data_IF_861200320644
#
_entry.id   IF_861200320644
#
_cell.length_a   1.000
_cell.length_b   1.000
_cell.length_c   1.000
_cell.angle_alpha   90.00
_cell.angle_beta   90.00
_cell.angle_gamma   90.00
#
_symmetry.space_group_name_H-M   'P 1'
#
loop_
_entity.id
_entity.type
_entity.pdbx_description
1 polymer ?
#
# COMPACT_ATOMS: atom_id res chain seq x y z
N UNK A 1 4.89 50.61 -7.76
CA UNK A 1 4.90 48.94 -8.31
C UNK A 1 4.06 48.25 -7.35
N UNK A 2 2.91 48.14 -7.88
CA UNK A 2 1.75 47.42 -7.54
C UNK A 2 2.10 45.70 -7.78
N UNK A 3 2.66 45.73 -6.95
CA UNK A 3 3.00 44.07 -6.96
C UNK A 3 1.51 43.41 -7.32
N UNK A 4 1.36 41.95 -7.95
CA UNK A 4 -0.09 41.29 -7.86
C UNK A 4 -0.59 40.53 -6.75
N UNK A 5 -1.54 40.80 -6.44
CA UNK A 5 -1.89 39.70 -5.06
C UNK A 5 -1.93 38.61 -5.44
N UNK A 6 -1.18 37.35 -4.72
CA UNK A 6 -0.73 35.94 -5.12
C UNK A 6 -2.18 35.58 -4.51
N UNK A 7 -2.95 34.45 -5.37
CA UNK A 7 -3.97 33.87 -4.81
C UNK A 7 -3.60 32.37 -4.92
N UNK A 8 -3.96 31.29 -3.94
CA UNK A 8 -3.62 30.25 -3.77
C UNK A 8 -4.62 29.85 -3.72
N UNK A 9 -5.33 28.28 -3.93
CA UNK A 9 -6.21 26.83 -3.72
C UNK A 9 -5.45 26.12 -2.58
N UNK A 10 -6.13 25.83 -1.76
CA UNK A 10 -5.68 25.40 -0.75
C UNK A 10 -6.24 24.33 -0.27
N UNK A 11 -6.18 22.64 -0.42
CA UNK A 11 -7.33 21.74 -0.14
C UNK A 11 -6.90 21.93 1.45
N UNK A 12 -8.54 21.84 1.67
CA UNK A 12 -8.85 21.98 3.31
C UNK A 12 -9.97 20.76 3.66
N UNK A 13 -10.23 19.65 4.13
CA UNK A 13 -11.34 18.90 4.25
C UNK A 13 -11.66 18.84 2.58
N UNK A 14 -12.96 18.36 2.28
CA UNK A 14 -13.64 18.51 1.30
C UNK A 14 -13.62 19.89 0.50
N UNK A 15 -12.96 20.74 0.63
CA UNK A 15 -13.04 22.34 -0.09
C UNK A 15 -11.96 22.65 0.27
N UNK A 16 -11.74 23.84 -0.82
CA UNK A 16 -10.39 24.59 -0.93
C UNK A 16 -10.90 25.53 -0.14
N UNK A 17 -9.65 26.58 0.10
CA UNK A 17 -9.46 27.36 0.58
C UNK A 17 -8.71 28.39 -0.11
N UNK A 18 -9.09 29.58 -0.46
CA UNK A 18 -8.83 30.92 -0.81
C UNK A 18 -7.45 31.81 -0.01
N UNK A 19 -5.92 31.48 -0.55
CA UNK A 19 -4.59 32.04 0.10
C UNK A 19 -4.51 33.18 -0.29
N UNK A 20 -4.64 34.19 0.36
CA UNK A 20 -4.00 35.89 -0.67
C UNK A 20 -2.88 36.07 0.26
N UNK A 21 -1.47 36.02 -0.29
CA UNK A 21 -0.67 36.47 -0.14
C UNK A 21 0.06 37.97 -0.49
N UNK A 22 0.24 38.85 0.47
CA UNK A 22 0.55 39.96 0.05
C UNK A 22 1.90 40.21 -0.58
N UNK A 23 1.99 41.41 -1.77
CA UNK A 23 3.63 41.14 -2.46
C UNK A 23 4.53 41.87 -1.48
N UNK A 24 4.37 41.82 -0.32
CA UNK A 24 5.77 42.23 0.35
C UNK A 24 6.31 41.10 1.15
N UNK A 25 5.31 40.03 0.82
CA UNK A 25 6.27 38.72 1.26
C UNK A 25 7.07 38.09 0.26
N UNK A 26 8.14 37.29 0.25
CA UNK A 26 8.84 36.71 -0.56
C UNK A 26 8.86 35.29 -0.27
N UNK A 27 9.00 34.42 -0.98
CA UNK A 27 9.38 32.80 -1.07
C UNK A 27 8.74 32.38 -2.18
N UNK A 28 8.93 31.21 -2.49
CA UNK A 28 8.97 30.26 -4.02
C UNK A 28 7.83 29.37 -3.08
N UNK A 29 7.25 28.89 -4.04
CA UNK A 29 5.89 28.15 -4.29
C UNK A 29 6.56 26.60 -4.70
N UNK A 30 6.84 25.46 -3.82
CA UNK A 30 6.96 24.24 -3.94
C UNK A 30 5.87 23.37 -4.64
N UNK A 31 5.61 23.02 -5.39
CA UNK A 31 4.59 22.06 -6.31
C UNK A 31 5.18 20.51 -7.07
N UNK A 32 4.49 20.20 -6.66
CA UNK A 32 4.34 18.25 -6.90
C UNK A 32 4.57 18.75 -8.55
N UNK A 33 5.46 18.58 -9.50
CA UNK A 33 5.47 18.62 -11.25
C UNK A 33 5.19 16.48 -10.94
N UNK A 34 4.12 16.37 -10.90
CA UNK A 34 3.41 14.99 -11.39
C UNK A 34 3.43 15.31 -13.02
N UNK A 35 4.22 14.81 -13.73
CA UNK A 35 3.94 14.61 -15.38
C UNK A 35 2.42 13.93 -15.44
N UNK A 36 1.24 14.63 -15.14
CA UNK A 36 -0.28 13.65 -15.71
C UNK A 36 -0.02 13.43 -17.46
N UNK A 37 1.06 12.51 -17.36
CA UNK A 37 0.51 11.79 -18.69
C UNK A 37 -0.49 11.18 -17.88
N UNK A 38 -1.65 11.14 -19.18
CA UNK A 38 -2.94 10.54 -18.70
C UNK A 38 -2.73 8.96 -18.03
N UNK A 39 -3.10 9.04 -17.24
CA UNK A 39 -3.03 7.29 -17.03
C UNK A 39 -4.39 6.74 -17.82
N UNK A 40 -3.78 6.01 -18.29
CA UNK A 40 -4.77 4.97 -19.13
C UNK A 40 -4.97 3.48 -18.84
N UNK A 41 -6.29 2.95 -18.35
CA UNK A 41 -6.31 1.72 -17.70
C UNK A 41 -6.02 0.46 -18.52
N UNK A 42 -5.64 0.74 -20.06
CA UNK A 42 -5.19 -0.30 -21.00
C UNK A 42 -3.71 -0.18 -20.86
N UNK A 43 -3.22 0.74 -20.12
CA UNK A 43 -2.02 0.50 -19.92
C UNK A 43 -1.16 -0.36 -18.79
N UNK A 44 -2.18 -0.47 -17.87
CA UNK A 44 -2.08 -1.09 -16.99
C UNK A 44 -2.49 -2.73 -16.89
N UNK A 45 -3.10 -2.61 -17.72
CA UNK A 45 -3.90 -4.00 -18.09
C UNK A 45 -2.58 -5.00 -18.83
N UNK A 46 -1.59 -3.92 -19.64
CA UNK A 46 -0.75 -4.32 -20.82
C UNK A 46 0.13 -4.55 -19.62
N UNK A 47 0.93 -4.18 -19.20
CA UNK A 47 1.56 -4.28 -17.62
C UNK A 47 1.76 -5.08 -16.98
N UNK A 48 0.62 -5.84 -16.45
CA UNK A 48 0.10 -6.97 -16.03
C UNK A 48 1.14 -8.26 -16.38
N UNK A 49 1.01 -8.12 -18.21
CA UNK A 49 1.36 -9.36 -18.84
C UNK A 49 3.11 -8.58 -19.34
N UNK A 50 3.65 -7.57 -18.07
CA UNK A 50 5.02 -7.11 -18.85
C UNK A 50 5.98 -6.88 -17.43
N UNK A 51 5.99 -8.03 -16.68
CA UNK A 51 6.95 -7.71 -15.53
C UNK A 51 8.18 -7.81 -15.72
N UNK A 52 9.03 -6.65 -14.53
CA UNK A 52 10.15 -6.04 -15.01
C UNK A 52 11.15 -6.89 -14.65
N UNK A 53 11.17 -7.46 -13.55
CA UNK A 53 12.13 -8.38 -13.12
C UNK A 53 11.81 -9.53 -12.64
N UNK A 54 11.09 -10.88 -13.47
CA UNK A 54 10.33 -11.49 -12.95
C UNK A 54 9.79 -12.55 -13.73
N UNK A 55 9.36 -13.79 -13.63
CA UNK A 55 8.46 -14.36 -14.32
C UNK A 55 6.34 -13.90 -14.71
N UNK A 56 6.30 -14.21 -15.34
CA UNK A 56 5.09 -13.91 -16.31
C UNK A 56 4.08 -14.23 -15.09
N UNK A 57 3.11 -13.18 -14.93
CA UNK A 57 1.84 -13.66 -14.29
C UNK A 57 1.42 -15.17 -14.42
N UNK A 58 1.41 -15.50 -15.97
CA UNK A 58 0.77 -16.84 -15.61
C UNK A 58 1.94 -18.26 -15.41
N UNK A 59 3.05 -17.77 -15.50
CA UNK A 59 3.92 -18.54 -15.39
C UNK A 59 4.21 -18.74 -13.45
N UNK A 60 3.95 -17.38 -13.09
CA UNK A 60 3.66 -17.42 -11.17
C UNK A 60 2.70 -18.26 -10.79
N UNK A 61 1.68 -18.56 -11.38
CA UNK A 61 0.64 -18.29 -11.34
C UNK A 61 0.45 -20.49 -11.52
N UNK A 62 1.58 -20.57 -12.48
CA UNK A 62 1.24 -22.01 -12.87
C UNK A 62 1.19 -23.28 -11.62
N UNK A 63 0.41 -24.44 -11.09
CA UNK A 63 0.06 -25.36 -10.37
C UNK A 63 0.35 -24.91 -9.59
N UNK A 64 -0.29 -23.25 -9.03
CA UNK A 64 -0.73 -22.71 -7.78
C UNK A 64 -1.65 -23.24 -6.95
N UNK A 65 -1.59 -23.92 -5.93
CA UNK A 65 -2.54 -24.84 -4.77
C UNK A 65 -3.13 -24.04 -3.99
N UNK A 66 -2.61 -22.46 -3.39
CA UNK A 66 -3.40 -21.40 -2.79
C UNK A 66 -2.46 -20.55 -2.70
N UNK A 67 -3.18 -19.29 -3.37
CA UNK A 67 -3.22 -17.90 -3.30
C UNK A 67 -3.26 -17.17 -2.51
N UNK A 68 -2.58 -16.08 -1.25
CA UNK A 68 -2.91 -14.94 -0.89
C UNK A 68 -3.11 -13.59 -1.57
N UNK A 69 -3.91 -13.01 -1.48
CA UNK A 69 -3.94 -11.59 -2.55
C UNK A 69 -3.56 -10.83 -0.94
N UNK A 70 -2.73 -9.73 -0.71
CA UNK A 70 -2.35 -8.74 0.00
C UNK A 70 -3.27 -7.46 -0.70
N UNK A 71 -3.97 -6.63 -0.01
CA UNK A 71 -4.32 -5.57 -0.24
C UNK A 71 -4.59 -4.40 0.62
N UNK A 72 -4.43 -3.42 0.63
CA UNK A 72 -4.39 -2.44 1.18
C UNK A 72 -5.83 -1.98 1.83
N UNK A 73 -5.75 -1.32 2.87
CA UNK A 73 -7.38 -0.79 3.56
C UNK A 73 -7.65 0.17 2.92
N UNK A 74 -9.04 0.66 3.56
CA UNK A 74 -9.51 1.92 2.91
C UNK A 74 -9.10 3.34 3.25
N UNK A 75 -7.88 3.13 4.04
CA UNK A 75 -6.86 4.33 3.86
C UNK A 75 -6.00 4.67 3.17
N UNK A 76 -5.41 3.82 1.87
CA UNK A 76 -5.19 3.95 1.00
C UNK A 76 -6.08 4.16 -0.26
N UNK A 77 -5.71 5.13 -1.62
CA UNK A 77 -6.21 5.55 -2.22
C UNK A 77 -6.04 4.12 -3.55
N UNK A 78 -6.35 3.13 -3.00
CA UNK A 78 -5.49 1.96 -3.57
C UNK A 78 -7.12 1.93 -4.85
N UNK A 79 -6.89 1.23 -6.72
CA UNK A 79 -7.91 0.96 -7.31
C UNK A 79 -8.37 -0.38 -6.86
N UNK A 80 -8.35 -0.86 -5.69
CA UNK A 80 -8.22 -2.16 -5.67
C UNK A 80 -9.05 -3.13 -6.96
N UNK A 81 -10.30 -2.86 -6.37
CA UNK A 81 -11.30 -3.42 -7.54
C UNK A 81 -11.08 -3.60 -8.96
N UNK A 82 -9.96 -2.65 -9.09
CA UNK A 82 -10.35 -2.29 -10.95
C UNK A 82 -8.61 -3.18 -10.76
N UNK A 83 -7.49 -3.33 -10.01
CA UNK A 83 -6.77 -3.87 -10.09
C UNK A 83 -7.27 -5.42 -10.35
N UNK A 84 -7.81 -6.12 -9.70
CA UNK A 84 -8.29 -7.05 -9.46
C UNK A 84 -9.19 -7.40 -10.95
N UNK A 85 -9.91 -6.89 -11.52
CA UNK A 85 -10.92 -6.76 -12.63
C UNK A 85 -9.76 -7.23 -13.83
N UNK A 86 -8.54 -6.62 -13.64
CA UNK A 86 -7.79 -6.68 -14.42
C UNK A 86 -6.67 -8.24 -14.39
N UNK A 87 -6.66 -8.83 -13.21
CA UNK A 87 -6.30 -10.31 -12.70
C UNK A 87 -7.38 -10.86 -12.84
N UNK A 88 -8.18 -10.47 -12.88
CA UNK A 88 -9.42 -11.55 -12.55
C UNK A 88 -9.47 -12.44 -13.51
N UNK A 89 -9.30 -12.33 -15.11
CA UNK A 89 -9.29 -13.75 -15.83
C UNK A 89 -8.25 -14.61 -14.84
N UNK A 90 -7.15 -14.47 -14.69
CA UNK A 90 -6.39 -15.28 -14.08
C UNK A 90 -5.96 -15.81 -12.82
N UNK A 91 -6.98 -14.98 -12.22
CA UNK A 91 -6.74 -15.38 -10.89
C UNK A 91 -8.46 -16.36 -10.29
N UNK A 92 -9.39 -15.76 -10.79
CA UNK A 92 -10.85 -15.89 -10.60
C UNK A 92 -11.07 -17.15 -10.27
N UNK A 93 -10.74 -18.57 -11.25
CA UNK A 93 -10.06 -20.06 -10.97
C UNK A 93 -9.75 -20.43 -9.81
N UNK A 94 -8.41 -19.54 -9.22
CA UNK A 94 -7.76 -20.28 -8.06
C UNK A 94 -8.04 -20.19 -6.78
N UNK A 95 -8.15 -21.37 -6.31
CA UNK A 95 -8.27 -21.19 -4.67
C UNK A 95 -7.47 -20.36 -4.35
N UNK A 96 -8.41 -19.09 -3.56
CA UNK A 96 -7.60 -17.97 -3.26
C UNK A 96 -8.31 -17.36 -2.07
N UNK A 97 -7.32 -16.81 -1.33
CA UNK A 97 -8.15 -15.37 0.02
C UNK A 97 -7.32 -13.86 -0.30
N UNK A 98 -8.04 -13.21 -0.07
CA UNK A 98 -7.72 -11.95 0.29
C UNK A 98 -7.40 -11.12 1.84
N UNK A 99 -6.49 -11.13 2.22
CA UNK A 99 -5.90 -10.48 3.21
C UNK A 99 -5.64 -9.02 3.30
N UNK A 100 -6.52 -8.28 4.19
CA UNK A 100 -6.60 -6.85 3.80
C UNK A 100 -5.55 -6.06 4.78
N UNK A 101 -4.40 -5.43 4.74
CA UNK A 101 -3.26 -5.29 5.29
C UNK A 101 -3.54 -3.63 6.30
N UNK A 102 -4.20 -4.30 7.96
CA UNK A 102 -4.22 -2.81 8.32
C UNK A 102 -3.48 -2.16 9.12
N UNK A 103 -2.35 -3.37 9.20
CA UNK A 103 -1.02 -2.82 9.77
C UNK A 103 -1.56 -2.66 11.62
N UNK A 104 -1.41 -1.67 12.32
CA UNK A 104 -1.86 -0.61 12.86
C UNK A 104 -3.68 -0.24 12.92
N UNK A 105 -3.93 -0.33 12.11
CA UNK A 105 -5.64 0.70 12.21
C UNK A 105 -6.86 -0.65 12.38
N UNK A 106 -7.57 -0.32 12.87
CA UNK A 106 -8.66 -0.80 13.11
C UNK A 106 -9.37 -1.57 11.82
N UNK A 107 -9.62 -2.93 11.72
CA UNK A 107 -10.17 -3.35 10.53
C UNK A 107 -11.70 -2.44 10.28
N UNK A 108 -11.86 -2.92 8.54
CA UNK A 108 -13.16 -1.86 8.14
C UNK A 108 -14.42 -2.55 8.09
N UNK A 109 -15.23 -1.61 8.40
CA UNK A 109 -16.78 -2.28 8.51
C UNK A 109 -17.54 -2.39 6.97
N UNK A 110 -18.04 -3.21 7.33
CA UNK A 110 -18.70 -4.22 5.66
C UNK A 110 -19.42 -2.73 4.81
N UNK A 111 -20.22 -1.83 4.79
CA UNK A 111 -20.31 -0.85 4.42
C UNK A 111 -19.13 -0.18 2.99
N UNK A 112 -17.94 -0.13 3.61
CA UNK A 112 -16.64 0.10 2.31
C UNK A 112 -15.94 -0.80 1.84
N UNK A 113 -16.28 -2.12 2.31
CA UNK A 113 -15.70 -3.05 1.74
C UNK A 113 -16.29 -3.27 0.41
N UNK A 114 -17.38 -3.32 0.01
CA UNK A 114 -18.47 -3.14 -1.61
C UNK A 114 -17.60 -2.05 -2.59
N UNK A 115 -17.38 -0.84 -2.04
CA UNK A 115 -16.84 0.15 -2.79
C UNK A 115 -15.34 -0.62 -3.19
N UNK A 116 -14.30 -0.94 -2.37
CA UNK A 116 -13.03 -1.30 -2.44
C UNK A 116 -12.98 -2.38 -3.32
N UNK A 117 -14.04 -3.24 -3.55
CA UNK A 117 -13.64 -4.28 -4.03
C UNK A 117 -14.65 -4.32 -5.32
N UNK A 118 -15.34 -3.54 -5.73
CA UNK A 118 -16.07 -3.37 -6.92
C UNK A 118 -15.44 -3.61 -7.82
N UNK A 119 -15.65 -4.53 -9.03
CA UNK A 119 -16.85 -4.92 -9.50
C UNK A 119 -17.12 -6.08 -8.80
N UNK A 120 -15.69 -7.05 -8.32
CA UNK A 120 -16.13 -8.21 -7.74
C UNK A 120 -16.24 -8.47 -6.34
N UNK A 121 -16.89 -7.79 -5.45
CA UNK A 121 -17.37 -8.07 -4.39
C UNK A 121 -18.57 -8.85 -4.35
N UNK A 122 -19.43 -9.33 -4.77
CA UNK A 122 -20.38 -10.40 -5.39
C UNK A 122 -19.79 -11.75 -5.05
N UNK A 123 -18.47 -11.92 -5.58
CA UNK A 123 -17.51 -13.14 -6.45
C UNK A 123 -16.67 -13.51 -4.88
N UNK A 124 -16.12 -12.34 -4.02
CA UNK A 124 -15.40 -12.60 -3.15
C UNK A 124 -15.77 -13.07 -1.91
N UNK A 125 -17.13 -13.09 -1.66
CA UNK A 125 -17.50 -13.67 -0.36
C UNK A 125 -17.01 -14.01 1.35
N UNK A 126 -16.82 -15.05 1.40
CA UNK A 126 -15.89 -15.20 2.36
C UNK A 126 -14.56 -15.59 2.44
N UNK A 127 -14.17 -15.05 1.48
CA UNK A 127 -12.36 -15.06 1.02
C UNK A 127 -11.72 -13.80 1.75
N UNK A 128 -12.51 -12.80 2.20
CA UNK A 128 -11.81 -11.49 2.40
C UNK A 128 -11.55 -11.75 4.09
N UNK A 129 -10.11 -11.55 4.46
CA UNK A 129 -9.73 -11.52 5.85
C UNK A 129 -8.87 -10.45 6.33
N UNK A 130 -9.40 -10.20 7.47
CA UNK A 130 -8.74 -8.66 8.02
C UNK A 130 -7.70 -8.85 8.97
N UNK A 131 -6.54 -8.00 8.63
CA UNK A 131 -5.41 -8.06 9.78
C UNK A 131 -5.80 -7.51 10.73
N UNK A 132 -5.62 -7.94 12.19
CA UNK A 132 -5.18 -7.28 13.46
C UNK A 132 -3.90 -7.74 13.70
N UNK A 133 -3.14 -6.70 13.91
CA UNK A 133 -1.55 -6.55 14.69
C UNK A 133 -1.66 -6.90 15.95
N UNK A 134 -3.15 -6.62 16.81
CA UNK A 134 -2.61 -7.18 18.47
C UNK A 134 -3.49 -8.38 18.47
N UNK A 135 -3.88 -9.02 17.52
CA UNK A 135 -4.37 -10.89 17.77
C UNK A 135 -2.88 -12.03 17.50
N UNK A 136 -2.53 -12.10 19.00
CA UNK A 136 -1.30 -12.57 19.08
C UNK A 136 -1.69 -14.01 18.43
N UNK A 137 -2.61 -14.83 18.67
CA UNK A 137 -2.82 -15.97 18.25
C UNK A 137 -2.86 -16.03 17.01
N UNK A 138 -2.76 -15.17 16.41
CA UNK A 138 -3.02 -15.51 14.57
C UNK A 138 -1.57 -15.18 14.19
N UNK A 139 -0.53 -15.07 14.73
CA UNK A 139 0.62 -14.66 14.53
C UNK A 139 1.51 -16.13 14.24
N UNK A 140 2.95 -15.60 13.30
CA UNK A 140 3.88 -16.63 13.29
C UNK A 140 4.88 -16.20 13.24
N UNK A 141 6.28 -16.45 13.94
CA UNK A 141 7.19 -15.92 13.69
C UNK A 141 8.06 -16.16 12.90
N UNK A 142 9.27 -15.95 11.96
CA UNK A 142 9.73 -16.01 10.91
C UNK A 142 11.43 -15.81 10.72
N UNK A 143 11.80 -15.14 12.17
CA UNK A 143 13.09 -14.96 12.38
C UNK A 143 13.27 -13.55 12.76
N UNK A 144 14.34 -12.89 13.10
CA UNK A 144 15.05 -12.16 13.79
C UNK A 144 16.09 -11.23 12.77
N UNK A 145 15.76 -9.59 12.47
CA UNK A 145 15.98 -9.27 11.82
C UNK A 145 17.82 -8.95 11.79
N UNK A 146 18.66 -8.44 11.10
CA UNK A 146 20.07 -8.51 11.73
C UNK A 146 20.03 -6.73 12.43
N UNK A 147 18.82 -6.21 12.82
CA UNK A 147 18.17 -4.63 13.56
C UNK A 147 18.19 -5.38 14.67
N UNK A 148 17.84 -6.72 15.04
CA UNK A 148 16.45 -7.48 16.26
C UNK A 148 15.61 -7.14 16.26
N UNK A 149 15.07 -6.64 14.76
CA UNK A 149 13.35 -6.99 14.79
C UNK A 149 13.18 -8.54 15.00
N UNK A 150 12.34 -8.91 16.14
CA UNK A 150 11.68 -9.61 15.86
C UNK A 150 10.42 -9.84 14.62
N UNK A 151 10.34 -10.60 13.76
CA UNK A 151 9.48 -10.68 12.58
C UNK A 151 7.98 -11.42 13.10
N UNK A 152 6.95 -11.27 13.17
CA UNK A 152 6.00 -11.71 13.40
C UNK A 152 4.95 -11.33 12.39
N UNK A 153 4.68 -12.33 11.40
CA UNK A 153 3.55 -11.81 10.57
C UNK A 153 2.14 -12.73 11.01
N UNK A 154 1.03 -12.49 10.33
CA UNK A 154 0.21 -13.06 10.12
C UNK A 154 0.09 -14.59 9.39
N UNK A 155 -0.43 -15.24 10.32
CA UNK A 155 0.16 -16.97 9.82
C UNK A 155 -0.67 -17.34 8.52
N UNK A 156 -1.60 -16.44 8.16
CA UNK A 156 -1.99 -16.34 6.06
C UNK A 156 -0.90 -16.89 5.92
N UNK A 157 -0.39 -15.94 5.50
CA UNK A 157 1.24 -16.00 4.46
C UNK A 157 1.86 -17.41 4.44
N UNK A 158 2.02 -18.28 5.41
CA UNK A 158 2.61 -19.26 5.42
C UNK A 158 1.33 -20.54 5.13
N UNK A 159 0.26 -20.41 5.29
CA UNK A 159 -0.52 -21.29 4.72
C UNK A 159 -0.46 -20.96 3.08
N UNK A 160 -0.37 -20.07 2.18
CA UNK A 160 -0.38 -19.62 0.78
C UNK A 160 0.96 -20.25 0.41
N UNK A 161 0.72 -20.79 -0.93
CA UNK A 161 2.06 -21.54 -1.82
C UNK A 161 2.54 -20.30 -2.86
N UNK A 162 1.42 -19.22 -2.67
CA UNK A 162 1.80 -18.06 -3.48
C UNK A 162 1.35 -17.04 -2.89
N UNK A 163 1.87 -15.82 -2.95
CA UNK A 163 1.75 -14.70 -2.44
C UNK A 163 1.98 -13.17 -3.61
N UNK A 164 0.42 -12.50 -3.73
CA UNK A 164 0.24 -11.30 -4.58
C UNK A 164 0.23 -10.39 -3.61
N UNK A 165 0.70 -9.29 -3.91
CA UNK A 165 0.44 -8.06 -3.12
C UNK A 165 -0.32 -7.03 -4.00
N UNK A 166 -0.89 -6.69 -4.06
CA UNK A 166 -1.85 -5.09 -4.69
C UNK A 166 -1.99 -4.37 -3.64
N UNK A 167 -0.96 -3.14 -3.87
CA UNK A 167 -1.02 -1.50 -2.78
C UNK A 167 -0.45 -0.72 -4.22
N UNK A 168 -0.67 0.38 -3.74
CA UNK A 168 -0.34 1.96 -4.36
C UNK A 168 1.19 2.21 -3.95
N UNK A 169 1.95 2.93 -4.62
CA UNK A 169 2.84 3.25 -4.08
C UNK A 169 3.15 5.24 -4.18
N UNK A 170 3.41 5.87 -3.28
CA UNK A 170 3.52 7.24 -2.53
C UNK A 170 4.63 7.62 -1.97
N UNK A 171 5.27 8.37 -1.91
CA UNK A 171 6.27 9.45 -0.76
C UNK A 171 5.50 8.84 0.46
N UNK A 172 6.34 9.00 1.10
CA UNK A 172 6.33 8.70 2.47
C UNK A 172 7.52 8.89 3.47
N UNK A 173 6.69 10.31 4.17
CA UNK A 173 7.66 10.94 4.99
C UNK A 173 9.04 10.78 5.81
N UNK A 174 8.75 9.23 6.42
CA UNK A 174 10.13 8.75 6.75
C UNK A 174 10.36 7.54 6.06
N UNK A 175 9.92 7.11 5.81
CA UNK A 175 9.87 5.44 4.91
C UNK A 175 10.21 5.38 3.30
N UNK A 176 10.45 6.73 2.79
CA UNK A 176 10.98 6.41 1.18
C UNK A 176 9.52 6.92 0.53
N UNK A 177 9.07 5.34 0.69
CA UNK A 177 8.11 5.35 -0.12
C UNK A 177 7.15 4.25 0.11
N UNK A 178 5.70 4.62 0.13
CA UNK A 178 5.04 3.12 0.19
C UNK A 178 5.19 2.26 -0.93
N UNK A 179 4.18 1.02 -0.56
CA UNK A 179 4.01 -0.14 -1.62
C UNK A 179 5.15 -1.28 -1.52
N UNK A 180 4.98 -2.34 -2.14
CA UNK A 180 5.90 -3.80 -1.88
C UNK A 180 5.86 -4.01 -0.72
N UNK A 181 6.69 -4.22 -0.16
CA UNK A 181 7.49 -4.59 1.56
C UNK A 181 6.31 -3.98 2.32
N UNK A 182 5.79 -2.94 2.26
CA UNK A 182 5.18 -2.30 3.36
C UNK A 182 3.60 -3.16 3.38
N UNK A 183 3.34 -3.68 2.65
CA UNK A 183 1.93 -4.82 2.72
C UNK A 183 2.58 -6.01 3.83
N UNK A 184 3.49 -6.30 3.83
CA UNK A 184 4.50 -7.35 4.72
C UNK A 184 4.59 -6.81 5.81
N UNK A 185 5.55 -5.74 6.03
CA UNK A 185 5.82 -4.92 7.11
C UNK A 185 5.65 -3.88 7.25
N UNK A 186 4.86 -2.80 7.61
CA UNK A 186 3.66 -2.80 9.16
C UNK A 186 2.36 -3.97 8.27
N UNK A 187 2.06 -4.22 6.86
CA UNK A 187 0.38 -3.99 6.33
C UNK A 187 0.06 -5.74 7.05
N UNK A 188 0.91 -6.62 7.65
CA UNK A 188 0.03 -7.54 7.88
C UNK A 188 1.29 -8.25 9.57
N UNK A 189 1.81 -7.01 9.78
CA UNK A 189 2.77 -7.66 10.67
C UNK A 189 2.16 -7.63 12.30
N UNK A 190 2.54 -8.12 13.14
CA UNK A 190 2.17 -8.41 15.11
C UNK A 190 2.85 -6.57 15.33
N UNK A 191 1.74 -6.53 15.80
CA UNK A 191 1.98 -5.18 17.08
C UNK A 191 3.63 -4.68 17.34
N UNK A 192 4.02 -5.23 17.67
CA UNK A 192 5.42 -5.57 18.60
C UNK A 192 6.03 -5.36 17.35
N UNK A 193 6.25 -6.50 16.07
CA UNK A 193 7.16 -6.06 15.13
C UNK A 193 6.99 -5.13 14.33
N UNK A 194 6.07 -3.98 14.29
CA UNK A 194 5.65 -3.14 13.88
C UNK A 194 6.22 -2.19 14.85
N UNK A 195 5.81 -1.76 16.13
CA UNK A 195 6.23 -0.97 16.85
C UNK A 195 7.94 -0.71 16.85
N UNK A 196 8.52 -2.08 16.98
CA UNK A 196 10.18 -2.62 16.49
C UNK A 196 10.40 -1.77 15.70
N UNK A 197 10.12 -1.73 14.33
CA UNK A 197 10.64 -1.18 12.99
C UNK A 197 10.11 0.29 13.15
N UNK A 198 9.06 0.62 13.78
CA UNK A 198 9.01 2.65 13.76
C UNK A 198 9.66 3.37 14.33
N UNK A 199 10.32 2.24 15.52
CA UNK A 199 11.21 2.86 16.47
C UNK A 199 12.64 3.66 15.72
N UNK A 200 12.94 2.87 14.66
CA UNK A 200 13.67 3.48 13.33
C UNK A 200 13.82 4.63 12.82
N UNK A 201 12.39 4.98 12.43
CA UNK A 201 12.13 6.29 12.00
C UNK A 201 12.19 7.71 12.48
N UNK A 202 12.75 7.22 13.85
CA UNK A 202 13.63 8.51 14.40
C UNK A 202 15.13 8.86 14.16
N UNK A 203 15.45 7.59 13.40
CA UNK A 203 17.18 7.68 13.03
C UNK A 203 17.37 8.48 11.80
N UNK A 204 18.72 8.92 11.83
CA UNK A 204 19.23 9.84 10.62
C UNK A 204 19.10 9.15 9.34
N UNK A 205 18.25 9.69 8.37
CA UNK A 205 18.08 8.86 7.04
C UNK A 205 16.94 8.87 6.75
N UNK A 206 16.40 8.49 8.21
CA UNK A 206 14.38 8.21 7.76
C UNK A 206 13.91 9.79 6.98
N UNK A 207 13.63 9.28 6.32
CA UNK A 207 13.25 10.69 4.89
C UNK A 207 12.43 10.24 3.81
N UNK A 208 11.94 11.58 3.35
CA UNK A 208 10.71 11.20 2.44
C UNK A 208 11.83 11.22 0.90
N UNK A 209 11.32 9.85 0.00
CA UNK A 209 11.95 10.01 -1.02
C UNK A 209 13.14 8.97 -1.07
N UNK A 210 13.80 8.68 0.67
CA UNK A 210 14.86 8.25 0.54
C UNK A 210 14.66 6.16 0.40
N UNK A 211 14.83 5.98 -1.09
CA UNK A 211 14.68 4.52 -0.96
C UNK A 211 15.73 3.29 -0.31
N UNK A 212 16.96 3.01 -0.71
CA UNK A 212 18.09 2.78 0.02
C UNK A 212 18.69 3.29 0.78
N UNK A 213 18.48 4.01 1.37
CA UNK A 213 19.30 5.03 2.76
C UNK A 213 18.23 4.80 3.81
N UNK A 214 17.17 4.51 4.00
CA UNK A 214 16.10 4.57 5.03
C UNK A 214 16.46 3.32 5.50
N UNK A 215 16.54 3.82 7.10
CA UNK A 215 17.17 2.67 8.34
C UNK A 215 15.45 1.74 8.62
N UNK A 216 14.67 2.32 7.81
CA UNK A 216 13.14 1.64 8.30
C UNK A 216 12.81 0.49 7.10
N UNK A 217 13.84 0.62 5.90
CA UNK A 217 14.08 -0.38 4.62
C UNK A 217 14.67 -1.43 4.77
N UNK A 218 15.66 -1.17 5.73
CA UNK A 218 16.73 -2.50 6.42
C UNK A 218 16.48 -3.34 7.25
N UNK A 219 15.41 -3.69 7.72
CA UNK A 219 14.52 -4.30 8.13
C UNK A 219 14.40 -5.77 7.95
#
# INVERSE_FOLDING_TARGET
>A
MIFPLKVFQIPYGPRSLELKIPPVHRGEILVSRLETERFHWEDFQAAVGQPLDSPGLDEFLDGCRSLLILVNDETRPTPTGRVLEALWPRISRLNFKILVATGTHRPSRDENLERIFHPHWPELGGRILFHDSRQEGGMIFLGTTFRGTRVLLNSQIMMADRVLAIGSVEPHYFAGYTGGRKLIVPGIAAYSTIVSNHSLAMEPGAQSLGCWATPFMKT
#
